data_IF_976304915012
#
_entry.id   IF_976304915012
#
_cell.length_a   1.000
_cell.length_b   1.000
_cell.length_c   1.000
_cell.angle_alpha   90.00
_cell.angle_beta   90.00
_cell.angle_gamma   90.00
#
_symmetry.space_group_name_H-M   'P 1'
#
loop_
_entity.id
_entity.type
_entity.pdbx_description
1 polymer ?
#
# COMPACT_ATOMS: atom_id res chain seq x y z
N UNK A 1 -33.53 -31.62 -4.67
CA UNK A 1 -33.09 -32.09 -5.81
C UNK A 1 -31.57 -31.57 -5.31
N UNK A 2 -30.50 -32.71 -4.83
CA UNK A 2 -29.07 -32.59 -4.48
C UNK A 2 -28.61 -32.45 -5.64
N UNK A 3 -27.68 -31.28 -6.28
CA UNK A 3 -27.10 -31.35 -7.55
C UNK A 3 -25.99 -31.97 -6.80
N UNK A 4 -25.44 -32.80 -7.92
CA UNK A 4 -23.74 -33.64 -7.91
C UNK A 4 -22.91 -32.20 -7.79
N UNK A 5 -21.49 -32.03 -7.26
CA UNK A 5 -20.45 -31.17 -7.44
C UNK A 5 -19.74 -31.86 -8.82
N UNK A 6 -20.11 -30.13 -9.57
CA UNK A 6 -19.25 -30.55 -10.68
C UNK A 6 -18.10 -29.72 -10.34
N UNK A 7 -16.60 -31.08 -10.99
CA UNK A 7 -15.28 -30.43 -10.51
C UNK A 7 -15.04 -29.70 -11.90
N UNK A 8 -14.71 -28.52 -12.11
CA UNK A 8 -13.94 -28.41 -13.09
C UNK A 8 -11.97 -28.75 -13.09
N UNK A 9 -11.82 -29.25 -13.98
CA UNK A 9 -10.32 -29.44 -14.36
C UNK A 9 -9.96 -28.11 -14.79
N UNK A 10 -8.82 -27.66 -14.33
CA UNK A 10 -7.96 -26.83 -14.80
C UNK A 10 -7.20 -27.31 -16.08
N UNK A 11 -7.49 -27.05 -17.38
CA UNK A 11 -6.29 -27.06 -18.48
C UNK A 11 -5.11 -25.87 -18.53
N UNK A 12 -4.33 -26.50 -18.13
CA UNK A 12 -2.42 -25.52 -16.86
C UNK A 12 -2.05 -24.81 -18.57
N UNK A 13 -2.27 -24.84 -19.51
CA UNK A 13 -2.13 -23.71 -20.25
C UNK A 13 -2.88 -22.64 -20.23
N UNK A 14 -4.08 -22.92 -19.98
CA UNK A 14 -4.84 -21.56 -20.77
C UNK A 14 -4.72 -20.86 -19.10
N UNK A 15 -4.66 -21.72 -18.09
CA UNK A 15 -4.67 -20.77 -16.80
C UNK A 15 -3.71 -20.70 -16.77
N UNK A 16 -2.46 -20.21 -17.04
CA UNK A 16 -1.13 -19.95 -16.92
C UNK A 16 -0.98 -18.60 -18.26
N UNK A 17 -1.88 -18.58 -19.12
CA UNK A 17 -2.34 -17.75 -19.98
C UNK A 17 -2.93 -16.65 -19.50
N UNK A 18 -3.94 -17.01 -18.98
CA UNK A 18 -4.71 -16.26 -17.97
C UNK A 18 -3.80 -15.21 -16.73
N UNK A 19 -2.91 -15.94 -16.19
CA UNK A 19 -2.03 -15.54 -14.84
C UNK A 19 -1.05 -14.48 -15.68
N UNK A 20 -0.58 -14.66 -16.92
CA UNK A 20 0.49 -14.06 -17.52
C UNK A 20 -0.11 -12.62 -17.84
N UNK A 21 -1.57 -12.90 -18.81
CA UNK A 21 -2.68 -11.86 -19.02
C UNK A 21 -2.72 -10.81 -17.71
N UNK A 22 -3.20 -11.20 -16.51
CA UNK A 22 -3.36 -10.74 -15.24
C UNK A 22 -1.87 -10.25 -14.98
N UNK A 23 -1.31 -10.47 -14.59
CA UNK A 23 0.41 -10.24 -14.27
C UNK A 23 1.13 -8.98 -15.35
N UNK A 24 0.44 -8.58 -16.54
CA UNK A 24 0.72 -7.42 -17.36
C UNK A 24 -0.32 -6.96 -17.13
N UNK A 25 -1.82 -7.15 -16.78
CA UNK A 25 -2.47 -5.75 -17.09
C UNK A 25 -2.24 -5.01 -15.46
N UNK A 26 -2.43 -6.17 -14.33
CA UNK A 26 -1.83 -5.97 -13.03
C UNK A 26 -0.63 -5.34 -12.56
N UNK A 27 0.55 -5.15 -13.33
CA UNK A 27 1.94 -4.89 -13.05
C UNK A 27 2.14 -3.27 -12.84
N UNK A 28 1.12 -2.45 -13.95
CA UNK A 28 0.99 -0.67 -13.61
C UNK A 28 0.73 -0.71 -12.46
N UNK A 29 -0.69 -1.32 -11.96
CA UNK A 29 -0.95 -1.05 -10.28
C UNK A 29 -0.27 -1.48 -9.52
N UNK A 30 0.54 -2.30 -9.58
CA UNK A 30 0.99 -2.77 -8.26
C UNK A 30 2.60 -1.24 -8.23
N UNK A 31 3.07 -1.19 -9.60
CA UNK A 31 4.22 -0.18 -9.26
C UNK A 31 3.96 1.28 -9.00
N UNK A 32 2.64 1.53 -9.56
CA UNK A 32 1.67 2.51 -8.80
C UNK A 32 1.69 2.52 -7.33
N UNK A 33 1.13 1.46 -6.56
CA UNK A 33 1.19 1.23 -5.04
C UNK A 33 2.19 1.46 -4.72
N UNK A 34 3.35 0.90 -4.76
CA UNK A 34 4.99 0.60 -4.45
C UNK A 34 5.27 2.20 -4.35
N UNK A 35 5.23 3.05 -5.56
CA UNK A 35 5.44 4.34 -5.61
C UNK A 35 4.41 5.15 -4.62
N UNK A 36 3.29 4.94 -4.15
CA UNK A 36 2.27 5.60 -3.53
C UNK A 36 3.06 5.36 -2.02
N UNK A 37 3.07 4.08 -1.42
CA UNK A 37 3.37 3.29 -0.40
C UNK A 37 4.69 3.93 0.41
N UNK A 38 5.78 4.56 -0.49
CA UNK A 38 6.96 5.26 -0.23
C UNK A 38 6.79 6.26 -0.18
N UNK A 39 6.35 7.41 -0.61
CA UNK A 39 5.87 8.71 -0.79
C UNK A 39 5.04 8.81 0.68
N UNK A 40 3.77 7.85 0.71
CA UNK A 40 2.92 7.81 2.08
C UNK A 40 4.41 8.18 3.16
N UNK A 41 4.99 7.20 3.55
CA UNK A 41 6.06 6.93 4.57
C UNK A 41 6.97 8.23 4.38
N UNK A 42 7.49 8.96 3.79
CA UNK A 42 8.43 9.93 3.33
C UNK A 42 7.51 10.95 3.78
N UNK A 43 6.37 10.83 3.61
CA UNK A 43 5.31 12.26 4.06
C UNK A 43 5.25 11.93 5.48
N UNK A 44 4.71 10.70 6.09
CA UNK A 44 4.79 10.39 7.48
C UNK A 44 5.78 11.24 8.28
N UNK A 45 7.37 10.75 7.72
CA UNK A 45 8.48 11.30 8.34
C UNK A 45 8.86 12.45 8.55
N UNK A 46 8.57 12.96 7.78
CA UNK A 46 8.31 14.52 7.91
C UNK A 46 7.26 15.04 8.51
N UNK A 47 5.80 14.46 8.52
CA UNK A 47 5.09 15.03 9.50
C UNK A 47 5.64 14.89 10.97
N UNK A 48 6.29 13.61 10.94
CA UNK A 48 6.87 13.07 12.60
C UNK A 48 7.83 14.31 12.88
N UNK A 49 8.79 14.33 12.18
CA UNK A 49 9.67 15.57 12.57
C UNK A 49 9.03 16.87 13.09
N UNK A 50 8.22 17.47 12.23
CA UNK A 50 7.53 18.88 12.12
C UNK A 50 6.74 18.86 13.61
N UNK A 51 6.05 17.42 13.84
CA UNK A 51 5.22 17.35 15.02
C UNK A 51 6.49 17.67 16.26
N UNK A 52 7.59 17.15 16.37
CA UNK A 52 8.85 16.99 17.21
C UNK A 52 9.22 18.55 17.34
N UNK A 53 9.74 19.02 16.10
CA UNK A 53 9.61 20.32 16.19
C UNK A 53 8.71 21.59 16.97
N UNK A 54 7.84 21.44 16.47
CA UNK A 54 6.81 21.90 16.72
C UNK A 54 6.32 22.08 18.37
N UNK A 55 6.73 20.37 19.00
CA UNK A 55 6.70 20.18 20.44
C UNK A 55 7.84 20.85 21.09
N UNK A 56 9.02 21.18 20.91
CA UNK A 56 10.27 22.17 20.98
C UNK A 56 9.98 23.68 20.86
N UNK A 57 9.22 23.77 20.04
CA UNK A 57 8.73 25.67 19.98
C UNK A 57 7.77 26.37 21.38
N UNK A 58 6.91 25.09 21.32
CA UNK A 58 5.73 25.09 22.15
C UNK A 58 6.27 25.15 23.74
N UNK A 59 7.44 24.18 24.15
CA UNK A 59 7.83 23.79 25.25
C UNK A 59 8.70 25.03 25.62
N UNK A 60 9.80 25.87 24.44
CA UNK A 60 10.33 26.77 24.60
C UNK A 60 9.63 27.93 25.03
N UNK A 61 8.34 28.51 24.15
CA UNK A 61 7.71 29.29 24.52
C UNK A 61 6.93 29.44 25.86
N UNK A 62 6.34 27.99 26.21
CA UNK A 62 6.29 27.66 27.58
C UNK A 62 6.97 27.92 28.69
N UNK A 63 8.49 27.91 28.61
CA UNK A 63 9.22 28.18 29.30
C UNK A 63 9.36 29.45 29.47
N UNK A 64 9.54 30.12 28.66
CA UNK A 64 9.53 31.98 28.59
C UNK A 64 8.54 32.49 29.44
N UNK A 65 7.01 32.19 29.51
CA UNK A 65 6.59 32.62 30.43
C UNK A 65 6.06 32.18 31.75
N UNK A 66 7.02 31.43 32.02
CA UNK A 66 7.59 30.85 33.49
C UNK A 66 8.10 31.68 34.37
#
# INVERSE_FOLDING_TARGET
MHAAPVRAHAIPSVTNALRAVESLLLSGGQRTARRNAWTAVLEDRRRAKDRVEAEHVLEAVAAHRS
#
